data_IF_264974861467
#
_entry.id   IF_264974861467
#
_cell.length_a   1.000
_cell.length_b   1.000
_cell.length_c   1.000
_cell.angle_alpha   90.00
_cell.angle_beta   90.00
_cell.angle_gamma   90.00
#
_symmetry.space_group_name_H-M   'P 1'
#
loop_
_entity.id
_entity.type
_entity.pdbx_description
1 polymer ?
#
# COMPACT_ATOMS: atom_id res chain seq x y z
N UNK A 1 -11.74 18.81 1.42
CA UNK A 1 -11.32 19.49 1.81
C UNK A 1 -9.32 19.18 0.70
N UNK A 2 -9.27 17.94 0.40
CA UNK A 2 -8.04 17.94 -0.18
C UNK A 2 -7.95 18.31 -2.19
N UNK A 3 -8.89 17.41 -2.37
CA UNK A 3 -9.19 18.17 -4.33
C UNK A 3 -9.45 19.53 -4.09
N UNK A 4 -9.85 19.98 -3.28
CA UNK A 4 -9.71 21.47 -4.20
C UNK A 4 -8.55 22.34 -3.60
N UNK A 5 -7.56 21.81 -2.45
CA UNK A 5 -6.48 22.22 -2.34
C UNK A 5 -5.42 22.06 -4.03
N UNK A 6 -5.34 21.12 -4.30
CA UNK A 6 -4.72 20.10 -5.00
C UNK A 6 -5.00 20.61 -6.64
N UNK A 7 -6.57 21.05 -6.96
CA UNK A 7 -6.98 21.48 -8.63
C UNK A 7 -7.18 22.77 -8.06
N UNK A 8 -7.04 23.47 -7.12
CA UNK A 8 -7.00 25.12 -7.37
C UNK A 8 -5.14 25.62 -7.14
N UNK A 9 -3.81 24.75 -6.66
CA UNK A 9 -2.99 25.31 -6.99
C UNK A 9 -2.22 24.35 -8.02
N UNK A 10 -2.83 23.22 -8.53
CA UNK A 10 -2.52 22.58 -9.87
C UNK A 10 -2.84 24.26 -11.09
N UNK A 11 -4.03 25.07 -11.12
CA UNK A 11 -4.14 25.42 -11.81
C UNK A 11 -2.87 26.51 -11.72
N UNK A 12 -2.48 27.44 -10.42
CA UNK A 12 -1.53 28.20 -10.47
C UNK A 12 -0.04 28.15 -10.49
N UNK A 13 0.00 26.67 -10.61
CA UNK A 13 1.15 25.98 -10.83
C UNK A 13 1.58 26.01 -12.47
N UNK A 14 0.54 26.29 -13.05
CA UNK A 14 0.51 26.15 -14.90
C UNK A 14 1.02 27.47 -15.12
N UNK A 15 -0.12 28.21 -14.85
CA UNK A 15 -0.39 29.55 -15.45
C UNK A 15 0.29 30.66 -14.17
N UNK A 16 1.35 30.12 -13.10
CA UNK A 16 1.66 31.22 -12.22
C UNK A 16 3.12 31.38 -12.78
N UNK A 17 3.96 31.10 -13.57
CA UNK A 17 5.24 31.13 -13.96
C UNK A 17 5.75 31.94 -14.01
N UNK A 18 5.11 33.18 -14.85
CA UNK A 18 5.38 34.64 -15.20
C UNK A 18 4.93 35.74 -13.67
N UNK A 19 4.12 35.46 -13.01
CA UNK A 19 3.27 35.88 -12.05
C UNK A 19 3.80 35.18 -10.95
N UNK A 20 4.45 34.78 -10.09
CA UNK A 20 5.01 34.23 -9.11
C UNK A 20 6.10 34.16 -8.54
N UNK A 21 6.99 34.86 -7.73
CA UNK A 21 8.51 34.62 -7.39
C UNK A 21 8.58 33.17 -7.33
N UNK A 22 10.06 32.85 -7.60
CA UNK A 22 10.26 31.51 -7.62
C UNK A 22 10.09 30.59 -6.40
N UNK A 23 10.09 31.25 -4.98
CA UNK A 23 9.93 30.41 -3.57
C UNK A 23 8.03 30.72 -3.56
N UNK A 24 7.63 31.35 -4.22
CA UNK A 24 5.53 31.25 -4.30
C UNK A 24 5.60 30.53 -4.89
N UNK A 25 5.74 30.00 -6.47
CA UNK A 25 5.76 28.54 -7.56
C UNK A 25 6.14 27.44 -6.41
N UNK A 26 7.67 27.58 -6.19
CA UNK A 26 7.79 26.34 -5.39
C UNK A 26 6.92 26.04 -4.08
N UNK A 27 6.62 27.24 -3.36
CA UNK A 27 5.08 26.66 -2.31
C UNK A 27 4.03 25.83 -2.97
N UNK A 28 3.34 26.49 -3.89
CA UNK A 28 2.69 26.06 -5.10
C UNK A 28 2.83 24.47 -5.10
N UNK A 29 3.89 24.28 -6.02
CA UNK A 29 3.98 23.16 -6.21
C UNK A 29 4.26 21.95 -4.67
N UNK A 30 4.74 22.33 -3.90
CA UNK A 30 4.16 21.66 -2.11
C UNK A 30 3.18 21.25 -1.95
N UNK A 31 2.24 22.91 -2.42
CA UNK A 31 0.50 22.22 -2.07
C UNK A 31 0.23 21.22 -3.17
N UNK A 32 0.41 21.07 -4.07
CA UNK A 32 0.06 20.31 -5.12
C UNK A 32 0.25 19.08 -4.29
N UNK A 33 1.32 18.48 -4.14
CA UNK A 33 1.54 17.24 -3.31
C UNK A 33 1.04 16.71 -2.30
N UNK A 34 1.18 17.97 -1.61
CA UNK A 34 0.35 17.92 -0.10
C UNK A 34 -0.92 17.70 -0.15
N UNK A 35 -1.77 18.20 -1.20
CA UNK A 35 -3.43 18.09 -1.73
C UNK A 35 -3.28 16.77 -1.87
N UNK A 36 -2.50 15.85 -3.11
CA UNK A 36 -3.11 14.35 -3.49
C UNK A 36 -2.65 13.22 -2.17
N UNK A 37 -1.40 13.78 -1.77
CA UNK A 37 -1.83 13.12 -0.45
C UNK A 37 -2.54 12.65 0.30
N UNK A 38 -2.95 13.88 0.94
CA UNK A 38 -4.19 14.92 1.70
C UNK A 38 -5.35 13.66 1.25
N UNK A 39 -5.81 13.18 -0.53
CA UNK A 39 -6.57 12.85 -0.78
C UNK A 39 -6.74 11.36 -0.91
N UNK A 40 -5.69 10.73 -1.09
CA UNK A 40 -5.12 9.40 -0.69
C UNK A 40 -5.22 9.01 0.61
N UNK A 41 -5.21 10.18 1.77
CA UNK A 41 -5.38 9.75 2.80
C UNK A 41 -6.68 9.15 3.08
N UNK A 42 -7.70 10.56 2.80
CA UNK A 42 -9.00 10.45 3.21
C UNK A 42 -9.92 9.12 2.69
N UNK A 43 -9.09 8.87 1.12
CA UNK A 43 -9.70 7.80 0.50
C UNK A 43 -9.43 6.53 1.10
N UNK A 44 -8.15 5.94 1.52
CA UNK A 44 -7.81 5.02 2.17
C UNK A 44 -8.42 5.07 3.74
N UNK A 45 -8.38 6.14 4.15
CA UNK A 45 -9.82 5.81 5.74
C UNK A 45 -10.87 5.48 5.14
N UNK A 46 -11.52 5.64 4.17
CA UNK A 46 -12.69 5.11 3.76
C UNK A 46 -12.72 3.59 3.24
N UNK A 47 -11.57 3.16 2.67
CA UNK A 47 -10.62 1.89 2.70
C UNK A 47 -10.36 1.06 3.00
N UNK A 48 -9.92 1.18 4.58
CA UNK A 48 -9.61 0.72 5.47
C UNK A 48 -10.80 0.84 6.60
N UNK A 49 -11.63 1.58 6.37
CA UNK A 49 -13.10 1.28 7.53
C UNK A 49 -13.62 -0.04 6.63
N UNK A 50 -14.12 -0.14 5.44
CA UNK A 50 -14.57 -0.87 4.30
C UNK A 50 -14.30 -2.68 4.86
N UNK A 51 -12.39 -2.72 5.58
CA UNK A 51 -12.09 -3.73 5.55
C UNK A 51 -11.84 -4.30 7.10
N UNK A 52 -11.77 -3.29 7.97
CA UNK A 52 -12.39 -2.92 9.47
C UNK A 52 -12.98 -2.13 10.07
N UNK A 53 -14.23 -2.53 10.30
CA UNK A 53 -15.62 -1.71 10.67
C UNK A 53 -15.79 -0.99 11.95
N UNK A 54 -14.58 -0.79 12.23
CA UNK A 54 -14.65 -0.25 13.71
C UNK A 54 -15.24 1.16 14.32
N UNK A 55 -15.25 1.73 15.66
CA UNK A 55 -16.13 3.09 15.35
C UNK A 55 -17.30 2.94 15.16
N UNK A 56 -18.52 1.94 14.69
CA UNK A 56 -19.74 1.53 13.78
C UNK A 56 -20.17 0.54 14.54
N UNK A 57 -21.50 1.14 14.36
CA UNK A 57 -22.92 0.17 15.58
C UNK A 57 -23.74 0.13 14.57
N UNK A 58 -24.33 -0.68 14.69
CA UNK A 58 -25.87 -1.17 14.06
C UNK A 58 -26.95 -0.95 15.00
N UNK A 59 -27.56 0.57 14.01
CA UNK A 59 -29.01 0.55 14.88
C UNK A 59 -30.44 0.38 14.05
N UNK A 60 -30.79 -0.54 14.82
CA UNK A 60 -32.25 -0.98 14.63
C UNK A 60 -33.34 -0.29 14.25
N UNK A 61 -33.43 0.52 14.61
CA UNK A 61 -34.02 1.81 14.41
C UNK A 61 -34.37 2.64 13.13
N UNK A 62 -32.65 3.24 12.03
CA UNK A 62 -32.39 3.73 11.06
C UNK A 62 -32.08 2.57 10.17
N UNK A 63 -31.83 1.18 10.88
CA UNK A 63 -31.47 0.32 9.64
C UNK A 63 -29.88 0.28 9.16
N UNK A 64 -29.01 0.80 9.73
CA UNK A 64 -28.03 1.37 9.30
C UNK A 64 -27.15 1.31 10.27
N UNK A 65 -25.51 1.35 9.53
CA UNK A 65 -24.28 1.58 10.45
C UNK A 65 -24.11 2.90 11.23
N UNK A 66 -24.42 3.19 12.10
CA UNK A 66 -24.19 4.93 12.59
C UNK A 66 -22.83 5.03 13.67
N UNK A 67 -21.78 6.10 13.07
CA UNK A 67 -20.61 5.66 13.57
C UNK A 67 -20.66 6.23 15.23
N UNK A 68 -19.68 5.98 15.69
CA UNK A 68 -20.05 5.77 17.53
C UNK A 68 -18.39 6.81 17.54
N UNK A 69 -17.52 6.85 16.73
CA UNK A 69 -15.92 7.51 17.20
C UNK A 69 -15.51 8.15 15.84
N UNK A 70 -15.36 9.06 15.32
CA UNK A 70 -14.59 9.62 14.50
C UNK A 70 -13.28 9.86 14.42
N UNK A 71 -12.56 9.58 15.63
CA UNK A 71 -10.81 9.68 15.77
C UNK A 71 -10.80 8.72 15.57
N UNK A 72 -11.44 7.32 16.60
CA UNK A 72 -11.00 5.79 15.77
C UNK A 72 -10.97 5.28 14.28
N UNK A 73 -12.31 6.06 13.37
CA UNK A 73 -12.22 5.30 12.31
C UNK A 73 -10.96 6.44 11.73
N UNK A 74 -10.86 7.33 11.81
CA UNK A 74 -9.26 8.45 10.98
C UNK A 74 -8.15 7.48 11.59
N UNK A 75 -7.76 6.72 12.76
CA UNK A 75 -6.77 6.10 13.16
C UNK A 75 -6.69 4.55 13.10
N UNK A 76 -7.80 4.14 12.34
CA UNK A 76 -8.12 2.79 12.05
C UNK A 76 -6.48 2.52 12.09
N UNK A 77 -5.96 1.49 11.98
CA UNK A 77 -4.70 0.60 12.00
C UNK A 77 -4.37 0.34 10.61
N UNK A 78 -5.33 -0.88 9.60
CA UNK A 78 -5.59 -0.82 8.42
C UNK A 78 -5.70 0.03 7.94
N UNK A 79 -6.26 1.75 8.25
CA UNK A 79 -6.13 2.75 7.40
C UNK A 79 -4.37 3.18 7.09
N UNK A 80 -3.85 3.17 8.20
CA UNK A 80 -2.38 3.78 8.37
C UNK A 80 -2.04 2.83 7.47
N UNK A 81 -1.79 1.64 7.80
CA UNK A 81 -0.65 0.98 6.56
C UNK A 81 -1.20 0.87 5.10
N UNK A 82 -2.95 1.10 5.05
CA UNK A 82 -2.97 1.04 3.40
C UNK A 82 -2.37 2.41 2.97
N UNK A 83 -2.46 4.08 3.90
CA UNK A 83 -2.35 4.62 3.27
C UNK A 83 -0.44 4.87 3.28
N UNK A 84 -0.08 4.74 3.81
CA UNK A 84 1.48 4.61 3.86
C UNK A 84 2.08 3.46 2.39
N UNK A 85 1.50 2.70 2.52
CA UNK A 85 1.69 1.36 1.36
C UNK A 85 1.70 1.86 -0.38
N UNK A 86 0.41 2.37 -0.45
CA UNK A 86 -0.13 3.33 -1.32
C UNK A 86 0.39 4.60 -1.99
N UNK A 87 0.75 5.35 -0.89
CA UNK A 87 0.97 6.28 -1.31
C UNK A 87 2.50 6.12 -1.56
N UNK A 88 3.32 5.30 -0.85
CA UNK A 88 5.14 5.03 -1.41
C UNK A 88 4.52 4.38 -2.80
N UNK A 89 3.74 3.86 -2.79
CA UNK A 89 3.64 2.72 -4.33
C UNK A 89 3.69 4.16 -5.54
N UNK A 90 2.77 4.66 -5.08
CA UNK A 90 2.30 5.80 -6.10
C UNK A 90 3.26 6.53 -6.42
N UNK A 91 4.36 7.03 -5.26
CA UNK A 91 6.05 7.45 -5.48
C UNK A 91 6.96 6.84 -6.20
N UNK A 92 6.80 5.41 -6.41
CA UNK A 92 7.45 4.46 -7.05
C UNK A 92 7.76 4.51 -8.90
N UNK A 93 5.70 4.27 -9.07
CA UNK A 93 5.42 4.31 -10.14
C UNK A 93 5.42 5.85 -10.78
N UNK A 94 5.82 7.18 -10.27
CA UNK A 94 5.59 8.42 -10.35
C UNK A 94 7.67 8.39 -10.86
N UNK A 95 7.91 7.75 -10.18
CA UNK A 95 9.45 8.09 -10.30
C UNK A 95 10.06 6.61 -11.41
N UNK A 96 9.56 5.66 -11.53
CA UNK A 96 9.81 4.34 -12.59
C UNK A 96 9.27 4.80 -13.77
N UNK A 97 8.41 6.16 -13.94
CA UNK A 97 7.89 6.40 -15.25
C UNK A 97 9.01 7.65 -15.88
N UNK A 98 9.26 8.33 -14.56
CA UNK A 98 10.40 9.51 -15.17
C UNK A 98 12.24 8.67 -15.43
N UNK A 99 12.17 7.72 -14.29
CA UNK A 99 13.48 6.91 -15.37
C UNK A 99 13.06 6.35 -16.48
N UNK A 100 12.07 5.61 -16.62
CA UNK A 100 12.12 5.22 -18.29
C UNK A 100 12.01 5.82 -18.97
N UNK A 101 11.92 7.48 -19.15
CA UNK A 101 11.93 8.14 -20.04
C UNK A 101 13.06 8.74 -20.26
N UNK A 102 13.84 9.20 -19.24
CA UNK A 102 14.88 9.88 -18.52
C UNK A 102 16.42 8.27 -19.45
N UNK A 103 15.82 7.29 -19.55
CA UNK A 103 16.72 6.50 -19.89
C UNK A 103 16.39 6.22 -21.36
N UNK A 104 15.34 6.20 -22.13
CA UNK A 104 15.05 6.21 -23.48
C UNK A 104 15.47 7.45 -23.91
N UNK A 105 15.86 8.83 -23.07
CA UNK A 105 16.42 9.86 -23.77
C UNK A 105 17.98 9.39 -23.91
N UNK A 106 18.81 8.88 -22.96
CA UNK A 106 20.22 8.38 -23.17
C UNK A 106 20.43 7.57 -24.06
N UNK A 107 19.31 6.90 -24.30
CA UNK A 107 19.71 5.54 -25.27
C UNK A 107 20.09 5.97 -26.80
N UNK A 108 18.74 7.18 -27.03
CA UNK A 108 18.90 7.97 -28.07
C UNK A 108 19.86 9.08 -28.13
N UNK A 109 20.85 9.11 -27.22
CA UNK A 109 21.87 10.28 -27.41
C UNK A 109 20.71 11.37 -27.62
N UNK A 110 19.49 11.61 -26.85
CA UNK A 110 18.53 12.76 -26.51
C UNK A 110 19.24 13.78 -25.51
N UNK A 111 19.67 15.08 -25.53
CA UNK A 111 19.22 16.10 -24.57
C UNK A 111 19.94 15.66 -23.17
N UNK A 112 20.68 14.89 -23.35
CA UNK A 112 22.13 14.02 -22.38
C UNK A 112 22.08 14.72 -20.87
N UNK A 113 22.19 16.24 -20.57
CA UNK A 113 21.91 16.88 -19.34
C UNK A 113 20.99 16.90 -18.87
N UNK A 114 19.66 17.43 -19.95
CA UNK A 114 18.53 17.22 -19.21
C UNK A 114 17.91 15.69 -18.49
N UNK A 115 18.28 14.51 -19.56
CA UNK A 115 17.72 13.52 -19.23
C UNK A 115 18.44 12.80 -17.92
N UNK A 116 20.23 13.06 -17.78
CA UNK A 116 20.89 12.76 -16.64
C UNK A 116 20.50 13.27 -15.33
N UNK A 117 20.09 14.28 -15.39
CA UNK A 117 19.72 15.06 -14.34
C UNK A 117 18.08 14.42 -13.85
N UNK A 118 16.73 14.54 -14.90
CA UNK A 118 15.72 13.87 -14.75
C UNK A 118 15.85 12.65 -13.78
N UNK A 119 17.06 11.61 -14.25
CA UNK A 119 17.48 10.26 -14.45
C UNK A 119 18.09 9.96 -12.61
N UNK A 120 19.22 11.10 -12.13
CA UNK A 120 19.03 11.02 -10.67
C UNK A 120 18.34 11.46 -9.95
N UNK A 121 17.40 12.58 -9.77
CA UNK A 121 16.47 12.63 -9.03
C UNK A 121 15.65 11.46 -9.12
N UNK A 122 14.72 10.98 -10.17
CA UNK A 122 13.94 9.77 -10.21
C UNK A 122 14.45 8.99 -8.97
N UNK A 123 15.96 8.31 -9.84
CA UNK A 123 16.74 7.24 -9.02
C UNK A 123 16.62 7.16 -7.47
N UNK A 124 17.06 8.68 -6.99
CA UNK A 124 17.10 8.82 -6.24
C UNK A 124 16.01 8.52 -4.85
N UNK A 125 14.81 9.48 -5.24
CA UNK A 125 13.98 9.81 -4.45
C UNK A 125 13.08 8.24 -4.91
N UNK A 126 13.38 7.48 -6.18
CA UNK A 126 12.51 5.92 -6.53
C UNK A 126 13.29 5.23 -5.42
N UNK A 127 14.62 5.44 -4.96
CA UNK A 127 15.08 4.21 -4.27
C UNK A 127 14.51 4.12 -2.72
N UNK A 128 14.26 5.62 -2.39
CA UNK A 128 13.74 5.72 -0.85
C UNK A 128 12.28 4.96 -0.87
N UNK A 129 11.79 5.40 -2.05
CA UNK A 129 10.07 4.85 -1.92
C UNK A 129 10.08 3.61 -2.30
N UNK A 130 10.73 3.18 -2.84
CA UNK A 130 10.68 1.83 -3.39
C UNK A 130 11.38 0.49 -1.66
N UNK A 131 12.45 1.02 -0.82
CA UNK A 131 12.71 0.89 0.07
C UNK A 131 11.17 1.07 0.85
N UNK A 132 10.29 2.06 0.99
CA UNK A 132 9.54 1.93 1.85
C UNK A 132 8.36 0.91 1.67
N UNK A 133 8.16 1.10 0.04
CA UNK A 133 6.90 0.46 0.21
C UNK A 133 7.15 -1.35 0.68
N UNK A 134 8.83 -1.95 0.19
CA UNK A 134 9.51 -3.22 0.89
C UNK A 134 8.67 -3.06 2.35
N UNK A 135 9.67 -2.64 2.74
CA UNK A 135 9.38 -2.49 4.27
C UNK A 135 7.64 -2.31 4.62
N UNK A 136 7.36 -1.36 4.29
CA UNK A 136 5.47 -1.07 4.67
C UNK A 136 4.42 -2.22 4.16
N UNK A 137 5.43 -3.03 3.04
CA UNK A 137 4.23 -4.12 2.48
C UNK A 137 4.55 -5.61 3.49
N UNK A 138 5.41 -5.69 4.08
CA UNK A 138 5.94 -6.44 5.44
C UNK A 138 4.86 -6.39 6.31
N UNK A 139 5.27 -5.45 6.56
CA UNK A 139 4.20 -4.88 7.79
C UNK A 139 2.66 -4.36 7.65
N UNK A 140 2.36 -4.63 6.61
CA UNK A 140 0.85 -4.45 5.63
C UNK A 140 0.77 -6.00 5.77
N UNK A 141 1.43 -6.75 5.56
CA UNK A 141 1.33 -8.62 5.78
C UNK A 141 1.03 -8.95 7.09
N UNK A 142 1.86 -8.21 7.76
CA UNK A 142 1.71 -8.89 9.51
C UNK A 142 0.53 -8.49 9.88
N UNK A 143 0.24 -6.94 9.77
CA UNK A 143 -1.38 -6.43 10.13
C UNK A 143 -2.72 -7.38 9.33
N UNK A 144 -2.58 -7.26 8.25
CA UNK A 144 -3.42 -8.39 7.45
C UNK A 144 -3.60 -9.77 8.15
N UNK A 145 -2.69 -10.45 8.92
CA UNK A 145 -2.51 -11.66 9.59
C UNK A 145 -3.50 -11.04 10.64
N UNK A 146 -3.50 -9.90 11.82
CA UNK A 146 -4.00 -9.91 12.61
C UNK A 146 -5.81 -9.38 12.53
N UNK A 147 -5.78 -8.69 11.76
CA UNK A 147 -7.25 -8.09 11.10
C UNK A 147 -8.06 -9.41 9.74
N UNK A 148 -7.32 -9.58 9.10
CA UNK A 148 -7.97 -10.24 7.84
C UNK A 148 -6.98 -11.15 7.72
N UNK A 149 -7.38 -12.51 8.20
CA UNK A 149 -6.71 -13.74 8.24
C UNK A 149 -6.82 -14.54 7.01
N UNK A 150 -8.31 -14.30 6.58
CA UNK A 150 -8.73 -15.21 5.31
C UNK A 150 -7.90 -14.63 4.42
N UNK A 151 -7.56 -13.70 3.79
CA UNK A 151 -6.73 -13.20 2.94
C UNK A 151 -5.58 -13.15 2.91
N UNK A 152 -4.80 -13.37 4.13
CA UNK A 152 -3.59 -13.62 4.18
C UNK A 152 -3.41 -15.65 3.71
N UNK A 153 -4.22 -16.21 4.38
CA UNK A 153 -4.16 -17.45 4.01
C UNK A 153 -4.33 -17.75 1.96
N UNK A 154 -5.18 -17.23 2.18
CA UNK A 154 -5.27 -16.91 0.36
C UNK A 154 -4.44 -16.17 -0.34
N UNK A 155 -3.72 -15.30 0.06
CA UNK A 155 -2.21 -14.87 -0.51
C UNK A 155 -1.12 -16.17 -0.47
N UNK A 156 -0.95 -16.24 0.57
CA UNK A 156 0.01 -17.36 0.58
C UNK A 156 -0.40 -18.59 0.35
N UNK A 157 -1.37 -19.22 -0.18
CA UNK A 157 -1.82 -20.20 -0.70
C UNK A 157 -2.21 -21.58 0.61
N UNK A 158 -2.37 -21.31 1.34
CA UNK A 158 -2.73 -21.87 2.99
C UNK A 158 -3.70 -22.43 3.11
N UNK A 159 -4.36 -23.70 2.54
CA UNK A 159 -5.34 -24.08 2.41
C UNK A 159 -6.05 -24.47 4.16
N UNK A 160 -4.46 -25.47 4.69
CA UNK A 160 -4.64 -25.83 6.27
C UNK A 160 -4.00 -24.70 6.91
N UNK A 161 -4.12 -25.18 8.37
CA UNK A 161 -3.42 -23.95 9.39
C UNK A 161 -2.04 -25.09 9.51
N UNK A 162 -1.36 -24.22 9.22
CA UNK A 162 0.27 -25.17 9.05
C UNK A 162 0.91 -24.57 10.56
N UNK A 163 1.16 -25.97 11.38
CA UNK A 163 2.41 -25.96 12.50
C UNK A 163 3.25 -25.14 12.04
N UNK A 164 3.67 -24.76 13.30
CA UNK A 164 5.30 -24.08 13.14
C UNK A 164 6.11 -25.03 13.16
N UNK A 165 7.06 -24.89 12.67
CA UNK A 165 7.68 -23.99 11.71
C UNK A 165 6.93 -23.72 10.06
N UNK A 166 6.47 -22.70 10.37
CA UNK A 166 5.75 -23.31 8.49
C UNK A 166 6.57 -22.42 7.38
N UNK A 167 6.63 -23.37 6.21
CA UNK A 167 6.90 -23.38 4.95
C UNK A 167 6.39 -22.05 4.06
N UNK A 168 7.10 -21.01 3.71
CA UNK A 168 6.97 -19.79 2.42
C UNK A 168 6.79 -20.40 1.18
N UNK A 169 5.73 -20.80 0.51
CA UNK A 169 5.59 -20.83 -1.29
C UNK A 169 5.97 -19.91 -1.46
N UNK A 170 7.46 -19.96 -2.31
CA UNK A 170 8.18 -18.26 -2.70
C UNK A 170 7.63 -18.75 -4.82
N UNK A 171 6.79 -19.96 -4.88
CA UNK A 171 6.15 -19.78 -6.23
C UNK A 171 5.06 -21.22 -6.17
N UNK A 172 3.82 -20.84 -6.29
CA UNK A 172 3.11 -22.25 -6.67
C UNK A 172 1.84 -21.65 -7.26
N UNK A 173 1.52 -22.31 -7.96
CA UNK A 173 0.02 -22.57 -8.57
C UNK A 173 -0.92 -23.00 -7.90
N UNK A 174 -1.85 -22.68 -7.03
CA UNK A 174 -3.07 -22.53 -6.14
C UNK A 174 -4.15 -23.56 -7.26
N UNK A 175 -4.73 -25.08 -6.75
CA UNK A 175 -6.03 -25.43 -7.34
C UNK A 175 -6.77 -25.83 -6.39
N UNK A 176 -8.11 -25.00 -6.49
CA UNK A 176 -9.01 -24.86 -6.07
C UNK A 176 -10.07 -25.89 -5.79
N UNK A 177 -10.03 -26.70 -6.89
CA UNK A 177 -10.69 -28.05 -6.70
C UNK A 177 -10.18 -29.37 -5.72
N UNK A 178 -8.70 -29.32 -5.45
CA UNK A 178 -8.05 -30.50 -4.52
C UNK A 178 -7.35 -29.60 -3.37
N UNK A 179 -7.54 -28.06 -3.47
CA UNK A 179 -6.91 -27.38 -2.24
C UNK A 179 -5.10 -27.44 -1.84
N UNK A 180 -4.73 -27.68 -3.02
CA UNK A 180 -3.07 -28.26 -3.20
C UNK A 180 -2.59 -27.16 -4.16
N UNK A 181 -1.30 -27.12 -3.43
CA UNK A 181 -0.75 -26.31 -4.64
C UNK A 181 0.33 -26.76 -5.69
N UNK A 182 0.10 -26.48 -6.82
CA UNK A 182 1.27 -27.39 -7.94
C UNK A 182 2.50 -26.67 -8.14
N UNK A 183 3.45 -27.33 -8.46
CA UNK A 183 4.79 -26.83 -8.44
C UNK A 183 5.39 -25.94 -7.52
N UNK A 184 5.12 -26.09 -6.36
CA UNK A 184 5.30 -25.42 -5.32
C UNK A 184 7.03 -25.67 -4.87
N UNK A 185 7.93 -23.93 -4.71
CA UNK A 185 9.01 -23.95 -4.37
C UNK A 185 8.79 -23.44 -3.32
N UNK A 186 9.03 -24.36 -1.88
CA UNK A 186 8.99 -23.36 -0.87
C UNK A 186 10.04 -23.57 -0.10
N UNK A 187 10.34 -22.25 0.88
CA UNK A 187 11.57 -21.99 1.61
C UNK A 187 10.89 -22.21 2.75
N UNK A 188 11.62 -23.52 3.52
CA UNK A 188 11.95 -23.45 4.82
C UNK A 188 11.44 -22.55 5.85
N UNK A 189 10.72 -22.96 6.72
CA UNK A 189 10.75 -21.64 8.36
C UNK A 189 10.74 -20.51 7.69
N UNK A 190 10.23 -19.73 6.49
CA UNK A 190 10.29 -18.18 6.63
C UNK A 190 8.92 -17.91 6.54
N UNK A 191 7.95 -18.48 6.43
CA UNK A 191 6.64 -18.10 7.00
C UNK A 191 6.31 -17.41 8.24
N UNK A 192 6.32 -18.17 8.86
CA UNK A 192 6.16 -18.05 10.54
C UNK A 192 6.52 -16.16 10.57
N UNK A 193 7.86 -16.51 10.16
CA UNK A 193 9.10 -15.05 10.31
C UNK A 193 8.44 -13.54 10.05
N UNK A 194 7.55 -14.21 8.55
CA UNK A 194 7.07 -13.03 7.68
C UNK A 194 5.65 -12.80 8.31
N UNK A 195 4.92 -13.58 8.38
CA UNK A 195 3.82 -13.62 8.81
C UNK A 195 2.93 -13.44 10.30
N UNK A 196 3.98 -14.02 11.24
CA UNK A 196 4.21 -13.84 13.04
C UNK A 196 4.80 -13.69 13.42
N UNK A 197 5.97 -12.82 12.69
CA UNK A 197 7.20 -12.57 13.78
C UNK A 197 7.94 -13.59 14.50
N UNK A 198 7.69 -14.47 14.19
CA UNK A 198 7.86 -15.74 15.16
C UNK A 198 8.56 -17.43 14.14
N UNK A 199 8.77 -18.02 15.07
CA UNK A 199 9.23 -19.30 15.06
C UNK A 199 8.58 -20.70 15.01
N UNK A 200 7.59 -20.33 16.54
CA UNK A 200 7.16 -21.30 17.08
C UNK A 200 5.29 -21.26 17.21
N UNK A 201 4.61 -19.98 16.70
CA UNK A 201 3.40 -19.59 16.04
C UNK A 201 2.65 -20.20 15.37
N UNK A 202 1.78 -21.19 15.57
CA UNK A 202 0.88 -21.69 13.73
C UNK A 202 0.56 -20.68 13.02
N UNK A 203 0.40 -20.42 11.53
CA UNK A 203 -0.22 -19.90 10.63
C UNK A 203 -1.31 -20.58 10.44
N UNK A 204 -2.40 -19.46 10.42
CA UNK A 204 -3.88 -19.53 10.33
C UNK A 204 -4.46 -20.05 8.33
N UNK A 205 -4.50 -21.44 8.45
CA UNK A 205 -4.92 -21.56 7.15
C UNK A 205 -6.52 -21.15 7.01
N UNK A 206 -6.78 -20.88 5.09
CA UNK A 206 -8.78 -20.72 4.85
C UNK A 206 -9.16 -21.67 5.23
N UNK A 207 -9.18 -23.05 5.97
CA UNK A 207 -9.73 -23.96 6.47
C UNK A 207 -9.99 -23.49 7.71
N UNK A 208 -11.84 -23.22 8.06
CA UNK A 208 -11.83 -22.75 9.65
C UNK A 208 -11.61 -24.28 10.50
N UNK A 209 -11.18 -24.03 11.74
CA UNK A 209 -11.06 -25.10 12.85
C UNK A 209 -12.20 -25.86 13.17
N UNK A 210 -12.34 -26.86 12.58
CA UNK A 210 -14.00 -28.08 12.47
C UNK A 210 -14.38 -27.24 14.32
N UNK A 211 -15.28 -26.80 13.67
CA UNK A 211 -16.23 -26.63 14.89
C UNK A 211 -16.49 -24.67 15.59
N UNK A 212 -16.13 -24.21 14.88
CA UNK A 212 -16.60 -22.76 15.25
C UNK A 212 -18.19 -22.44 14.15
N UNK A 213 -18.86 -22.21 15.18
CA UNK A 213 -20.58 -21.69 14.43
C UNK A 213 -20.62 -20.70 13.74
#
# INVERSE_FOLDING_TARGET
>A
MAFFLESTFVGLFFFGWDRLGKVQHMCVTWLVALGSNLSALWILVANGWMQNPIASDFNFETMRMEMVSFSELVLNPVAQVKFVHTVASGYVTGAMFILGISAYYLLKGRDIAFAKRSFAIAASFGMAAVLSVIVLGDESGYEMGDVQKTKLAAIEAEWETQPAPASFTLFGIPDQETQENKLAIQIPYALGIIATRSVDTPVIGSERPDGAA
#
